data_IF_653903504781
#
_entry.id   IF_653903504781
#
_cell.length_a   1.000
_cell.length_b   1.000
_cell.length_c   1.000
_cell.angle_alpha   90.00
_cell.angle_beta   90.00
_cell.angle_gamma   90.00
#
_symmetry.space_group_name_H-M   'P 1'
#
loop_
_entity.id
_entity.type
_entity.pdbx_description
1 polymer ?
#
# COMPACT_ATOMS: atom_id res chain seq x y z
N UNK A 1 -2.77 -15.79 3.66
CA UNK A 1 -3.15 -15.44 2.97
C UNK A 1 -2.60 -16.43 1.81
N UNK A 2 -3.27 -17.32 0.55
CA UNK A 2 -2.72 -17.88 -0.58
C UNK A 2 -2.59 -17.42 -1.40
N UNK A 3 -1.36 -17.53 -2.27
CA UNK A 3 -0.85 -16.47 -3.39
C UNK A 3 -2.26 -16.29 -4.49
N UNK A 4 -2.64 -17.53 -4.18
CA UNK A 4 -4.17 -17.32 -5.26
C UNK A 4 -5.16 -16.33 -4.88
N UNK A 5 -5.36 -16.24 -3.57
CA UNK A 5 -5.89 -14.76 -2.86
C UNK A 5 -5.65 -13.41 -2.98
N UNK A 6 -3.81 -14.04 -2.89
CA UNK A 6 -3.49 -12.71 -3.03
C UNK A 6 -3.36 -12.16 -5.01
N UNK A 7 -3.25 -13.08 -5.82
CA UNK A 7 -3.33 -12.60 -7.44
C UNK A 7 -4.83 -12.24 -7.61
N UNK A 8 -5.75 -12.88 -7.06
CA UNK A 8 -7.45 -12.65 -7.01
C UNK A 8 -7.46 -11.10 -6.75
N UNK A 9 -7.15 -10.96 -5.41
CA UNK A 9 -7.31 -9.42 -4.54
C UNK A 9 -6.41 -8.74 -5.65
N UNK A 10 -5.48 -8.41 -6.36
CA UNK A 10 -4.96 -7.66 -7.12
C UNK A 10 -5.50 -7.45 -8.85
N UNK A 11 -6.28 -8.72 -9.13
CA UNK A 11 -7.14 -8.57 -10.74
C UNK A 11 -8.40 -8.19 -9.76
N UNK A 12 -8.90 -8.76 -9.08
CA UNK A 12 -10.36 -8.09 -8.92
C UNK A 12 -10.94 -6.97 -7.97
N UNK A 13 -9.67 -6.68 -6.96
CA UNK A 13 -9.94 -5.51 -5.84
C UNK A 13 -11.03 -4.69 -6.03
N UNK A 14 -10.96 -3.59 -7.00
CA UNK A 14 -12.40 -2.84 -7.48
C UNK A 14 -13.75 -3.62 -7.25
N UNK A 15 -13.55 -4.37 -7.59
CA UNK A 15 -14.96 -5.16 -7.32
C UNK A 15 -15.34 -5.47 -6.36
N UNK A 16 -14.31 -6.42 -5.37
CA UNK A 16 -14.28 -6.20 -3.96
C UNK A 16 -14.60 -5.38 -2.98
N UNK A 17 -13.85 -4.25 -3.24
CA UNK A 17 -14.24 -2.53 -2.78
C UNK A 17 -15.81 -2.50 -2.84
N UNK A 18 -16.36 -2.69 -4.29
CA UNK A 18 -17.72 -2.46 -4.99
C UNK A 18 -18.43 -3.25 -3.70
N UNK A 19 -18.29 -4.48 -3.73
CA UNK A 19 -18.87 -5.42 -3.00
C UNK A 19 -19.58 -5.00 -1.87
N UNK A 20 -18.60 -4.82 -1.44
CA UNK A 20 -18.14 -4.47 0.40
C UNK A 20 -18.68 -3.11 0.50
N UNK A 21 -18.21 -1.91 0.00
CA UNK A 21 -19.12 -0.72 0.12
C UNK A 21 -20.79 -0.76 -0.46
N UNK A 22 -21.01 -1.40 -1.12
CA UNK A 22 -22.64 -1.68 -1.91
C UNK A 22 -23.84 -2.85 -0.40
N UNK A 23 -22.91 -3.30 -0.08
CA UNK A 23 -23.41 -4.20 1.01
C UNK A 23 -24.75 -5.13 0.87
N UNK A 24 -24.53 -5.42 -0.52
CA UNK A 24 -25.75 -5.95 -1.16
C UNK A 24 -25.25 -7.63 -1.55
N UNK A 25 -26.40 -8.35 -2.00
CA UNK A 25 -26.21 -9.95 -2.39
C UNK A 25 -26.78 -9.67 -3.84
N UNK A 26 -27.31 -8.38 -4.60
CA UNK A 26 -28.11 -8.51 -5.47
C UNK A 26 -27.02 -8.55 -6.67
N UNK A 27 -26.87 -9.31 -7.66
CA UNK A 27 -25.92 -8.94 -8.65
C UNK A 27 -26.29 -8.48 -9.59
N UNK A 28 -27.86 -8.13 -10.14
CA UNK A 28 -28.15 -7.08 -10.92
C UNK A 28 -28.13 -5.94 -10.51
N UNK A 29 -28.08 -5.58 -9.49
CA UNK A 29 -27.46 -4.46 -9.28
C UNK A 29 -25.89 -3.84 -9.28
N UNK A 30 -25.12 -5.02 -8.54
CA UNK A 30 -23.89 -5.10 -8.34
C UNK A 30 -23.11 -4.81 -10.08
N UNK A 31 -23.84 -5.25 -10.91
CA UNK A 31 -23.59 -5.83 -12.47
C UNK A 31 -23.94 -4.56 -13.11
N UNK A 32 -24.91 -3.70 -13.15
CA UNK A 32 -25.06 -1.92 -13.16
C UNK A 32 -24.10 -1.42 -12.18
N UNK A 33 -24.07 -1.10 -11.41
CA UNK A 33 -23.04 -0.05 -11.04
C UNK A 33 -21.58 -0.72 -11.41
N UNK A 34 -21.44 -1.71 -11.85
CA UNK A 34 -19.90 -1.85 -12.33
C UNK A 34 -19.86 -1.93 -13.67
N UNK A 35 -20.75 -1.63 -14.85
CA UNK A 35 -21.19 -1.54 -16.17
C UNK A 35 -20.56 -3.24 -16.76
N UNK A 36 -20.72 -4.38 -16.10
CA UNK A 36 -20.51 -5.40 -16.78
C UNK A 36 -22.09 -6.02 -16.92
N UNK A 37 -21.69 -7.43 -17.55
CA UNK A 37 -22.88 -8.64 -17.88
C UNK A 37 -23.37 -9.13 -16.75
N UNK A 38 -24.23 -9.59 -16.24
CA UNK A 38 -25.22 -10.06 -14.92
C UNK A 38 -24.09 -11.47 -15.06
N UNK A 39 -23.68 -12.42 -15.91
CA UNK A 39 -22.82 -13.28 -15.89
C UNK A 39 -21.58 -13.14 -16.03
N UNK A 40 -20.91 -11.85 -15.94
CA UNK A 40 -19.50 -11.73 -15.57
C UNK A 40 -20.01 -11.44 -13.85
N UNK A 41 -20.39 -10.32 -13.49
CA UNK A 41 -20.84 -10.35 -12.06
C UNK A 41 -21.12 -11.50 -11.12
N UNK A 42 -21.83 -12.69 -11.77
CA UNK A 42 -22.19 -14.08 -10.95
C UNK A 42 -20.99 -14.67 -11.35
N UNK A 43 -19.72 -14.41 -11.91
CA UNK A 43 -19.02 -15.27 -11.90
C UNK A 43 -17.91 -14.46 -10.86
N UNK A 44 -17.68 -13.73 -11.14
CA UNK A 44 -16.67 -12.50 -10.35
C UNK A 44 -16.93 -12.91 -8.26
N UNK A 45 -18.27 -12.61 -8.28
CA UNK A 45 -18.80 -13.15 -7.27
C UNK A 45 -18.73 -14.46 -6.66
N UNK A 46 -18.53 -15.28 -7.46
CA UNK A 46 -18.77 -16.79 -6.92
C UNK A 46 -17.39 -17.18 -7.02
N UNK A 47 -16.03 -16.38 -7.75
CA UNK A 47 -14.82 -16.97 -7.28
C UNK A 47 -14.04 -16.41 -6.26
N UNK A 48 -14.61 -15.36 -5.80
CA UNK A 48 -14.58 -14.37 -4.43
C UNK A 48 -14.81 -15.16 -3.57
N UNK A 49 -16.12 -15.70 -3.62
CA UNK A 49 -16.51 -16.48 -2.81
C UNK A 49 -16.01 -18.08 -2.57
N UNK A 50 -15.52 -18.61 -3.75
CA UNK A 50 -14.97 -20.21 -3.45
C UNK A 50 -13.66 -19.83 -3.24
N UNK A 51 -12.85 -18.50 -3.57
CA UNK A 51 -11.37 -18.18 -3.05
C UNK A 51 -11.50 -18.11 -1.65
N UNK A 52 -12.95 -18.04 -0.68
CA UNK A 52 -12.70 -17.31 0.81
C UNK A 52 -12.47 -16.16 1.07
N UNK A 53 -12.20 -15.40 0.09
CA UNK A 53 -12.28 -13.86 0.33
C UNK A 53 -13.38 -13.48 0.70
N UNK A 54 -14.70 -13.22 0.53
CA UNK A 54 -15.77 -13.36 0.95
C UNK A 54 -16.37 -13.86 1.45
N UNK A 55 -17.56 -13.75 2.25
CA UNK A 55 -18.49 -14.91 2.67
C UNK A 55 -20.11 -13.98 2.78
N UNK A 56 -21.30 -14.67 2.38
CA UNK A 56 -22.33 -14.54 2.42
C UNK A 56 -23.18 -14.47 3.80
N UNK A 57 -23.62 -13.24 3.68
CA UNK A 57 -24.15 -13.22 5.32
C UNK A 57 -25.57 -12.96 4.91
N UNK A 58 -26.14 -13.54 3.68
CA UNK A 58 -27.84 -13.45 3.32
C UNK A 58 -28.02 -12.30 2.50
N UNK A 59 -28.01 -11.31 2.85
CA UNK A 59 -28.75 -9.87 3.27
C UNK A 59 -27.07 -9.08 2.24
N UNK A 60 -26.05 -9.26 2.73
CA UNK A 60 -24.75 -9.03 1.97
C UNK A 60 -23.91 -9.51 2.01
N UNK A 61 -22.44 -9.17 1.03
CA UNK A 61 -21.29 -10.01 0.73
C UNK A 61 -20.61 -9.17 1.99
N UNK A 62 -19.72 -10.06 2.91
CA UNK A 62 -18.79 -9.19 3.88
C UNK A 62 -17.62 -10.07 3.21
N UNK A 63 -16.43 -9.31 3.89
CA UNK A 63 -14.80 -9.93 3.27
C UNK A 63 -14.73 -10.98 4.55
N UNK A 64 -14.09 -12.28 4.16
CA UNK A 64 -13.83 -13.21 5.20
C UNK A 64 -13.08 -12.12 6.26
N UNK A 65 -13.33 -12.07 7.71
CA UNK A 65 -12.05 -11.97 8.41
C UNK A 65 -10.54 -12.31 8.61
N UNK A 66 -10.45 -13.67 8.26
CA UNK A 66 -9.30 -14.22 8.25
C UNK A 66 -8.58 -13.23 7.44
N UNK A 67 -8.98 -12.84 6.06
CA UNK A 67 -8.30 -12.46 4.95
C UNK A 67 -8.70 -10.74 5.30
N UNK A 68 -9.50 -9.92 6.21
CA UNK A 68 -9.44 -8.51 6.39
C UNK A 68 -8.23 -8.37 7.65
N UNK A 69 -7.99 -9.46 8.75
CA UNK A 69 -7.00 -9.69 9.73
C UNK A 69 -5.73 -9.39 8.74
N UNK A 70 -5.68 -9.92 7.64
CA UNK A 70 -3.96 -10.36 6.98
C UNK A 70 -3.82 -9.63 5.96
N UNK A 71 -4.84 -8.77 5.83
CA UNK A 71 -4.39 -8.11 4.19
C UNK A 71 -4.65 -6.16 4.66
N UNK A 72 -3.55 -5.79 4.96
CA UNK A 72 -3.26 -4.44 5.35
C UNK A 72 -2.84 -3.37 4.33
N UNK A 73 -2.91 -2.55 4.50
CA UNK A 73 -2.40 -1.38 3.12
C UNK A 73 -1.93 -0.33 4.51
N UNK A 74 -0.63 -0.04 4.04
CA UNK A 74 -0.18 1.30 4.83
C UNK A 74 -0.24 2.92 4.04
N UNK A 75 -0.38 4.01 3.93
CA UNK A 75 -0.42 5.07 3.73
C UNK A 75 0.83 5.91 4.30
N UNK A 76 1.76 6.40 3.39
CA UNK A 76 2.89 7.22 4.10
C UNK A 76 2.41 8.81 3.42
N UNK A 77 2.64 9.42 4.24
CA UNK A 77 2.24 11.25 3.65
C UNK A 77 2.93 11.80 4.34
N UNK A 78 3.70 12.90 3.69
CA UNK A 78 4.33 14.25 4.37
C UNK A 78 3.91 15.34 3.46
N UNK A 79 4.01 16.36 4.53
CA UNK A 79 3.91 17.55 4.57
C UNK A 79 5.01 18.83 4.01
N UNK A 80 6.29 17.58 3.75
CA UNK A 80 7.56 18.20 3.34
C UNK A 80 8.34 18.54 5.14
N UNK A 81 7.49 18.82 6.25
CA UNK A 81 7.89 18.56 7.56
C UNK A 81 7.88 17.71 8.41
N UNK A 82 6.79 16.77 8.41
CA UNK A 82 6.66 16.06 8.82
C UNK A 82 6.05 15.10 8.01
N UNK A 83 6.70 13.39 8.44
CA UNK A 83 6.38 12.04 8.01
C UNK A 83 5.00 11.52 8.97
N UNK A 84 3.86 10.87 8.32
CA UNK A 84 2.94 10.15 9.07
C UNK A 84 2.62 8.93 8.14
N UNK A 85 1.71 7.77 9.10
CA UNK A 85 1.60 6.77 8.58
C UNK A 85 0.07 6.33 8.73
N UNK A 86 -0.52 5.53 8.47
CA UNK A 86 -1.76 5.04 8.79
C UNK A 86 -2.03 3.45 8.20
N UNK A 87 -2.42 2.70 8.96
CA UNK A 87 -2.93 1.49 8.24
C UNK A 87 -4.11 1.37 8.23
N UNK A 88 -4.40 0.64 7.20
CA UNK A 88 -5.78 0.50 6.43
C UNK A 88 -6.08 -1.40 6.30
N UNK A 89 -6.95 -1.99 6.63
CA UNK A 89 -7.45 -2.99 6.20
C UNK A 89 -8.38 -2.64 4.77
N UNK A 90 -8.59 -4.17 4.74
CA UNK A 90 -9.42 -4.60 3.19
C UNK A 90 -10.85 -3.84 3.52
N UNK A 91 -11.15 -3.57 4.69
CA UNK A 91 -12.74 -2.87 4.84
C UNK A 91 -12.62 -0.84 4.86
N UNK A 92 -11.74 -0.69 4.68
CA UNK A 92 -11.17 0.57 5.11
C UNK A 92 -11.12 1.26 6.31
N UNK A 93 -11.24 0.23 7.07
CA UNK A 93 -11.04 0.65 8.64
C UNK A 93 -9.42 0.82 9.03
N UNK A 94 -9.29 2.55 9.83
CA UNK A 94 -7.53 2.06 10.50
C UNK A 94 -7.73 0.95 11.51
N UNK A 95 -5.96 0.56 11.40
CA UNK A 95 -5.94 -0.33 12.59
C UNK A 95 -4.49 0.15 12.95
N UNK A 96 -4.42 0.36 14.34
CA UNK A 96 -3.01 0.83 14.80
C UNK A 96 -2.38 -0.02 14.19
N UNK A 97 -1.34 0.86 14.12
CA UNK A 97 0.60 0.04 13.85
C UNK A 97 1.01 -0.90 14.87
N UNK A 98 1.02 -0.24 15.71
CA UNK A 98 1.13 -1.50 17.16
C UNK A 98 0.49 -2.35 17.30
N UNK A 99 -0.48 -2.79 16.38
CA UNK A 99 -0.94 -4.00 16.25
C UNK A 99 -0.71 -4.79 15.11
N UNK A 100 -0.54 -3.97 14.29
CA UNK A 100 0.58 -4.50 12.99
C UNK A 100 1.84 -4.52 13.09
N UNK A 101 2.53 -4.11 12.98
CA UNK A 101 4.02 -4.69 13.39
C UNK A 101 4.33 -5.10 14.97
N UNK A 102 4.97 -6.06 14.07
CA UNK A 102 5.95 -6.75 15.46
C UNK A 102 6.87 -5.39 16.50
N UNK A 103 6.57 -6.36 17.95
CA UNK A 103 7.57 -4.98 18.48
C UNK A 103 8.65 -4.48 18.19
N UNK A 104 9.70 -4.97 17.52
CA UNK A 104 10.52 -4.71 16.95
C UNK A 104 10.63 -3.47 15.97
N UNK A 105 9.46 -3.77 15.01
CA UNK A 105 9.55 -3.12 13.97
C UNK A 105 9.02 -1.46 14.27
N UNK A 106 7.97 -1.91 15.08
CA UNK A 106 7.38 -1.00 16.11
C UNK A 106 8.21 0.27 16.86
N UNK A 107 9.28 -0.47 17.57
CA UNK A 107 10.29 0.37 17.74
C UNK A 107 10.74 1.07 16.40
N UNK A 108 11.68 0.52 15.98
CA UNK A 108 12.51 0.94 14.79
C UNK A 108 11.46 1.89 13.92
N UNK A 109 10.06 2.03 13.62
CA UNK A 109 9.17 2.71 12.89
C UNK A 109 9.25 4.13 13.60
N UNK A 110 9.20 3.95 15.36
CA UNK A 110 8.88 5.28 15.98
C UNK A 110 10.75 6.12 15.58
N UNK A 111 11.26 4.97 16.03
CA UNK A 111 13.04 5.80 15.91
C UNK A 111 13.12 6.00 14.95
N UNK A 112 12.61 5.71 13.24
CA UNK A 112 12.68 6.37 12.23
C UNK A 112 11.69 7.67 11.99
N UNK A 113 10.61 8.01 12.32
CA UNK A 113 9.67 9.06 12.58
C UNK A 113 10.63 10.22 13.23
N UNK A 114 11.16 9.98 14.25
CA UNK A 114 11.50 11.08 15.28
C UNK A 114 12.89 10.94 15.42
N UNK A 115 13.71 10.51 14.19
CA UNK A 115 14.77 10.86 13.83
C UNK A 115 15.01 12.06 13.12
N UNK A 116 15.67 13.22 13.79
CA UNK A 116 16.00 14.33 12.84
C UNK A 116 17.30 14.28 12.12
N UNK A 117 18.01 13.20 11.91
CA UNK A 117 19.47 13.39 11.52
C UNK A 117 18.92 12.90 10.27
N UNK A 118 17.92 12.37 9.98
CA UNK A 118 17.12 11.35 8.71
C UNK A 118 16.83 12.09 7.65
N UNK A 119 16.86 12.39 6.19
CA UNK A 119 15.80 12.92 5.68
C UNK A 119 14.64 12.66 5.18
N UNK A 120 13.79 13.22 4.58
CA UNK A 120 12.88 12.79 4.15
C UNK A 120 12.82 11.62 3.01
N UNK A 121 13.15 11.36 2.55
CA UNK A 121 14.03 10.53 1.55
C UNK A 121 14.45 9.08 2.33
N UNK A 122 15.45 9.20 3.24
CA UNK A 122 16.10 7.70 4.15
C UNK A 122 15.01 7.61 4.76
N UNK A 123 13.90 8.59 5.38
CA UNK A 123 12.18 8.26 6.16
C UNK A 123 11.58 7.19 5.33
N UNK A 124 11.32 7.72 4.27
CA UNK A 124 10.60 6.79 3.30
C UNK A 124 11.13 5.78 2.78
N UNK A 125 12.55 5.56 2.79
CA UNK A 125 12.68 4.24 2.18
C UNK A 125 13.28 3.24 3.43
N UNK A 126 13.32 3.84 4.43
CA UNK A 126 13.46 2.83 5.90
C UNK A 126 11.77 2.63 6.33
N UNK A 127 10.95 3.18 6.11
CA UNK A 127 9.93 2.72 6.47
C UNK A 127 8.99 1.72 5.49
N UNK A 128 9.33 1.98 3.83
CA UNK A 128 8.99 0.65 2.87
C UNK A 128 9.73 -0.77 3.48
N UNK A 129 10.95 -0.27 3.22
CA UNK A 129 11.65 -1.51 3.87
C UNK A 129 11.09 -2.26 5.20
N UNK A 130 11.09 -1.61 6.52
CA UNK A 130 10.02 -1.61 7.57
C UNK A 130 9.18 -2.85 7.14
N UNK A 131 8.21 -1.84 6.43
CA UNK A 131 6.23 -2.51 6.66
C UNK A 131 6.67 -3.81 5.47
N UNK A 132 7.92 -3.72 4.75
CA UNK A 132 8.03 -4.88 3.79
C UNK A 132 8.52 -6.55 4.38
N UNK A 133 8.58 -6.05 5.56
CA UNK A 133 9.04 -7.22 6.20
C UNK A 133 8.07 -7.80 7.19
N UNK A 134 6.83 -7.24 7.22
CA UNK A 134 5.45 -7.81 7.68
C UNK A 134 4.71 -8.45 6.52
N UNK A 135 4.16 -9.91 6.84
CA UNK A 135 3.38 -10.73 5.34
C UNK A 135 2.35 -10.18 5.60
N UNK A 136 1.59 -9.56 6.51
CA UNK A 136 0.07 -8.59 6.73
C UNK A 136 -0.14 -7.74 5.79
N UNK A 137 1.08 -7.35 5.36
CA UNK A 137 1.35 -5.50 4.39
C UNK A 137 1.30 -6.12 3.11
N UNK A 138 0.29 -5.69 2.13
CA UNK A 138 -0.25 -6.30 0.64
C UNK A 138 0.78 -4.57 0.10
N UNK A 139 0.57 -3.99 0.48
CA UNK A 139 0.93 -2.97 0.10
C UNK A 139 0.83 -1.68 0.89
N UNK A 140 2.34 -0.95 -0.17
CA UNK A 140 2.61 0.56 0.61
C UNK A 140 2.22 1.91 -0.59
N UNK A 141 1.22 2.64 -0.07
CA UNK A 141 1.03 3.87 -0.68
C UNK A 141 1.79 5.30 -0.19
N UNK A 142 2.28 5.74 -0.93
CA UNK A 142 2.95 7.00 -0.61
C UNK A 142 2.82 8.56 -1.06
N UNK A 143 2.09 9.61 -0.69
CA UNK A 143 1.48 10.66 -0.49
C UNK A 143 2.74 11.94 -0.24
N UNK A 144 2.74 12.57 -1.15
CA UNK A 144 4.22 13.47 -0.73
C UNK A 144 3.81 14.64 -1.46
N UNK A 145 3.91 16.01 -0.97
CA UNK A 145 3.82 17.23 -1.81
C UNK A 145 4.55 16.93 -3.61
N UNK A 146 4.18 17.32 -4.88
CA UNK A 146 4.66 17.38 -5.93
C UNK A 146 3.80 17.68 -6.94
N UNK A 147 4.83 17.46 -8.22
CA UNK A 147 4.30 17.81 -8.88
C UNK A 147 3.93 16.61 -9.94
N UNK A 148 2.89 16.62 -10.64
CA UNK A 148 2.11 15.31 -11.17
C UNK A 148 3.14 15.85 -12.96
N UNK A 149 3.08 14.92 -14.06
CA UNK A 149 3.63 14.78 -14.70
C UNK A 149 2.35 14.38 -15.79
N UNK A 150 2.19 14.99 -16.97
CA UNK A 150 1.54 13.80 -18.33
C UNK A 150 1.75 12.41 -18.19
N UNK A 151 3.02 11.79 -17.66
CA UNK A 151 2.42 10.39 -17.36
C UNK A 151 2.11 9.98 -16.02
N UNK A 152 1.64 10.58 -15.62
CA UNK A 152 1.19 10.47 -14.06
C UNK A 152 2.55 10.17 -13.12
N UNK A 153 3.40 10.62 -13.55
CA UNK A 153 4.72 10.34 -12.46
C UNK A 153 4.74 11.46 -11.44
N UNK A 154 4.82 11.04 -10.62
CA UNK A 154 5.18 12.63 -8.91
C UNK A 154 6.44 12.69 -9.32
N UNK A 155 6.79 14.21 -9.62
CA UNK A 155 8.24 14.54 -10.23
C UNK A 155 8.08 15.83 -8.48
N UNK A 156 9.31 15.58 -7.84
CA UNK A 156 9.63 16.03 -6.51
C UNK A 156 11.24 16.96 -6.99
N UNK A 157 11.11 18.40 -5.91
CA UNK A 157 12.04 18.65 -6.03
C UNK A 157 13.18 18.13 -5.17
N UNK A 158 14.53 18.16 -5.73
CA UNK A 158 15.56 18.06 -4.71
C UNK A 158 15.35 18.97 -3.58
N UNK A 159 14.98 20.48 -3.54
CA UNK A 159 15.27 20.80 -1.99
C UNK A 159 14.27 20.75 -1.09
N UNK A 160 12.91 19.74 -1.67
CA UNK A 160 11.92 19.12 -0.50
C UNK A 160 11.99 17.77 -0.23
N UNK A 161 13.07 17.05 -0.70
CA UNK A 161 13.58 15.95 -0.11
C UNK A 161 14.87 16.40 0.75
N UNK A 162 15.14 17.38 0.83
CA UNK A 162 16.61 17.85 1.11
C UNK A 162 17.71 16.56 1.16
N UNK A 163 18.09 16.59 -0.35
CA UNK A 163 19.10 15.80 -1.26
C UNK A 163 20.33 16.91 -1.14
N UNK A 164 20.71 16.26 -0.27
CA UNK A 164 22.45 17.36 0.05
C UNK A 164 23.32 17.19 -0.98
N UNK A 165 22.98 16.76 -2.46
CA UNK A 165 24.09 15.94 -3.32
C UNK A 165 23.64 17.12 -4.72
N UNK A 166 24.63 17.83 -5.19
CA UNK A 166 24.92 19.04 -6.35
C UNK A 166 25.05 17.88 -7.68
N UNK A 167 24.50 16.21 -7.80
CA UNK A 167 24.57 15.79 -8.89
C UNK A 167 23.40 14.73 -9.27
N UNK A 168 22.54 15.32 -8.26
CA UNK A 168 20.94 14.57 -8.93
C UNK A 168 20.12 15.75 -9.37
N UNK A 169 19.95 15.28 -10.87
CA UNK A 169 18.62 16.11 -11.71
C UNK A 169 17.58 16.40 -10.54
N UNK A 170 17.07 18.53 -10.93
CA UNK A 170 16.51 19.42 -10.32
C UNK A 170 15.42 18.65 -9.66
N UNK A 171 15.13 17.68 -10.60
CA UNK A 171 13.48 16.98 -10.69
C UNK A 171 13.47 15.85 -11.20
N UNK A 172 13.55 14.68 -10.32
CA UNK A 172 13.06 13.04 -10.77
C UNK A 172 12.05 12.87 -10.24
N UNK A 173 11.56 11.57 -10.35
CA UNK A 173 10.23 10.83 -10.28
C UNK A 173 10.56 10.33 -8.51
N UNK A 174 9.60 10.46 -7.63
CA UNK A 174 9.55 9.87 -6.57
C UNK A 174 10.08 8.15 -6.50
N UNK A 175 9.77 7.37 -7.37
CA UNK A 175 10.32 6.26 -7.81
C UNK A 175 12.03 5.59 -7.83
N UNK A 176 12.50 7.25 -8.72
CA UNK A 176 13.76 6.99 -9.01
C UNK A 176 14.51 7.87 -7.81
N UNK A 177 13.98 8.64 -7.18
CA UNK A 177 14.64 8.99 -5.57
C UNK A 177 14.89 7.88 -4.74
N UNK A 178 13.20 6.95 -4.54
CA UNK A 178 13.29 6.04 -3.64
C UNK A 178 14.56 5.04 -3.77
N UNK A 179 14.68 4.84 -5.11
CA UNK A 179 15.71 3.61 -5.82
C UNK A 179 16.93 3.91 -5.41
N UNK A 180 17.56 5.31 -5.68
CA UNK A 180 18.46 5.78 -5.56
C UNK A 180 18.80 5.50 -4.52
N UNK A 181 18.00 5.87 -3.35
CA UNK A 181 18.96 6.17 -2.11
C UNK A 181 18.52 4.75 -1.36
N UNK A 182 17.86 4.01 -1.83
CA UNK A 182 17.46 2.85 -1.48
C UNK A 182 19.38 1.63 -1.72
N UNK A 183 19.34 2.20 -2.88
CA UNK A 183 21.14 1.70 -3.16
C UNK A 183 22.41 1.85 -2.53
N UNK A 184 22.25 3.29 -1.95
CA UNK A 184 23.09 4.27 -1.37
C UNK A 184 22.88 3.50 0.28
N UNK A 185 22.20 3.11 0.81
CA UNK A 185 21.81 2.30 2.35
C UNK A 185 22.04 1.62 2.23
N UNK A 186 21.87 0.81 1.00
CA UNK A 186 22.11 -0.52 0.89
C UNK A 186 23.95 -0.98 1.01
N UNK A 187 24.31 -0.12 -0.37
CA UNK A 187 26.06 0.30 0.11
C UNK A 187 26.65 0.20 1.18
N UNK A 188 26.16 0.84 2.59
CA UNK A 188 26.28 1.60 3.20
C UNK A 188 26.40 0.26 4.59
N UNK A 189 25.52 -0.75 4.07
CA UNK A 189 25.25 -1.87 5.15
C UNK A 189 24.08 -1.48 5.87
N UNK A 190 23.49 -0.41 5.50
CA UNK A 190 21.73 -0.14 6.43
C UNK A 190 20.68 -1.03 6.40
N UNK A 191 20.87 -1.75 4.95
CA UNK A 191 19.61 -2.90 4.85
C UNK A 191 20.17 -3.73 4.10
N UNK A 192 19.46 -4.75 4.02
CA UNK A 192 19.82 -6.42 3.84
C UNK A 192 19.44 -6.43 2.95
N UNK A 193 19.92 -7.79 1.80
CA UNK A 193 20.01 -7.73 0.73
C UNK A 193 18.25 -8.17 -0.11
N UNK A 194 17.62 -8.49 0.80
CA UNK A 194 16.07 -9.60 0.09
C UNK A 194 15.23 -8.10 -0.16
N UNK A 195 15.86 -7.19 -0.68
CA UNK A 195 14.25 -6.05 -0.54
C UNK A 195 14.17 -5.88 -2.57
N UNK A 196 12.98 -6.57 -3.34
CA UNK A 196 12.59 -6.06 -4.12
C UNK A 196 11.65 -4.96 -4.46
N UNK A 197 12.38 -4.04 -4.61
CA UNK A 197 11.35 -2.50 -4.80
C UNK A 197 10.23 -2.64 -5.96
N UNK A 198 9.20 -3.38 -5.56
CA UNK A 198 7.94 -3.23 -6.49
C UNK A 198 7.07 -1.80 -6.69
N UNK A 199 7.10 -1.19 -7.04
CA UNK A 199 6.37 0.19 -7.49
C UNK A 199 5.59 -0.18 -8.61
N UNK A 200 4.32 -0.63 -7.85
CA UNK A 200 3.29 -0.88 -8.99
C UNK A 200 2.61 0.35 -9.94
N UNK A 201 2.87 0.21 -11.27
CA UNK A 201 2.48 1.08 -12.44
C UNK A 201 0.73 1.35 -12.03
#
# INVERSE_FOLDING_TARGET
>A
MTERQLEMLNNDFRYLAGIVHLQTTDKTLLATKFRVSWPTMQKKVTNLLKAGIIVDKGDSYKINPDILATSLFIGIYSDGISINCIALNLAQETVELSEVLSKENYDSFIAIIHNTNLSLLSKITFLIHLFSQEDKILNVGISIQGTITSSKEIVISNSYLSLNSSSFLDKCTLFEAVRANYYMLKSDHLLDDMWYLYVGN
#
